data_IF_178072568809
#
_entry.id   IF_178072568809
#
_cell.length_a   1.000
_cell.length_b   1.000
_cell.length_c   1.000
_cell.angle_alpha   90.00
_cell.angle_beta   90.00
_cell.angle_gamma   90.00
#
_symmetry.space_group_name_H-M   'P 1'
#
loop_
_entity.id
_entity.type
_entity.pdbx_description
1 polymer ?
#
# COMPACT_ATOMS: atom_id res chain seq x y z
N UNK A 1 11.23 -19.19 -12.41
CA UNK A 1 9.91 -19.13 -11.65
C UNK A 1 9.73 -19.12 -10.18
N UNK A 2 10.27 -20.43 -9.81
CA UNK A 2 9.89 -21.02 -8.46
C UNK A 2 10.84 -20.38 -7.35
N UNK A 3 11.73 -19.75 -7.74
CA UNK A 3 12.50 -18.79 -7.00
C UNK A 3 11.92 -17.74 -6.97
N UNK A 4 11.95 -17.06 -5.44
CA UNK A 4 11.91 -15.83 -4.73
C UNK A 4 12.73 -14.95 -5.89
N UNK A 5 12.41 -13.33 -6.05
CA UNK A 5 13.00 -12.71 -6.94
C UNK A 5 13.04 -12.79 -8.43
N UNK A 6 12.65 -13.95 -9.02
CA UNK A 6 12.41 -14.54 -10.29
C UNK A 6 11.63 -13.91 -10.40
N UNK A 7 10.59 -13.26 -11.31
CA UNK A 7 9.18 -13.06 -11.97
C UNK A 7 8.99 -13.43 -13.41
N UNK A 8 8.32 -13.28 -13.95
CA UNK A 8 8.20 -13.79 -15.69
C UNK A 8 9.64 -12.83 -16.44
N UNK A 9 9.17 -11.76 -16.04
CA UNK A 9 10.48 -11.23 -17.29
C UNK A 9 12.04 -11.47 -17.30
N UNK A 10 12.74 -11.56 -15.66
CA UNK A 10 13.58 -12.67 -15.88
C UNK A 10 13.74 -13.38 -16.17
N UNK A 11 12.75 -14.95 -15.73
CA UNK A 11 12.61 -15.95 -16.30
C UNK A 11 12.62 -16.10 -17.67
N UNK A 12 11.85 -15.35 -18.40
CA UNK A 12 12.02 -14.96 -20.22
C UNK A 12 13.72 -14.59 -20.42
N UNK A 13 14.29 -14.01 -19.72
CA UNK A 13 15.77 -13.23 -20.17
C UNK A 13 16.53 -14.81 -19.51
N UNK A 14 16.45 -15.19 -18.47
CA UNK A 14 17.53 -16.67 -18.27
C UNK A 14 17.47 -18.03 -19.56
N UNK A 15 15.81 -17.67 -19.51
CA UNK A 15 15.40 -19.26 -20.68
C UNK A 15 16.17 -18.76 -21.81
N UNK A 16 15.93 -17.64 -22.52
CA UNK A 16 16.91 -17.03 -24.06
C UNK A 16 18.50 -17.59 -23.86
N UNK A 17 19.15 -17.52 -22.95
CA UNK A 17 20.42 -17.79 -22.73
C UNK A 17 20.95 -19.20 -21.63
N UNK A 18 19.59 -19.78 -21.99
CA UNK A 18 19.93 -21.31 -21.58
C UNK A 18 19.51 -22.04 -20.10
N UNK A 19 19.67 -20.55 -19.27
CA UNK A 19 19.40 -20.96 -17.81
C UNK A 19 17.96 -21.14 -17.40
N UNK A 20 17.49 -22.61 -16.91
CA UNK A 20 16.36 -23.41 -16.82
C UNK A 20 16.57 -23.63 -15.04
N UNK A 21 17.12 -23.58 -14.19
CA UNK A 21 17.57 -23.89 -13.26
C UNK A 21 18.15 -23.35 -11.83
N UNK A 22 18.06 -23.02 -10.92
CA UNK A 22 18.90 -22.18 -9.49
C UNK A 22 20.24 -22.57 -10.01
N UNK A 23 20.78 -23.91 -9.86
CA UNK A 23 21.73 -23.98 -10.20
C UNK A 23 23.28 -23.89 -11.03
N UNK A 24 21.99 -23.72 -12.25
CA UNK A 24 22.84 -23.31 -13.66
C UNK A 24 22.69 -21.38 -13.66
N UNK A 25 21.72 -20.36 -12.88
CA UNK A 25 22.06 -19.34 -12.63
C UNK A 25 23.16 -18.70 -11.83
N UNK A 26 22.94 -20.06 -10.82
CA UNK A 26 24.47 -19.79 -9.71
C UNK A 26 26.04 -19.51 -10.16
N UNK A 27 26.28 -20.44 -11.25
CA UNK A 27 27.20 -20.35 -12.41
C UNK A 27 27.05 -19.35 -13.36
N UNK A 28 26.31 -18.24 -13.36
CA UNK A 28 26.56 -17.42 -14.59
C UNK A 28 27.72 -16.32 -13.67
N UNK A 29 28.59 -15.56 -14.36
CA UNK A 29 28.82 -14.56 -14.02
C UNK A 29 28.63 -13.62 -13.47
N UNK A 30 29.34 -13.00 -12.30
CA UNK A 30 28.39 -12.24 -11.96
C UNK A 30 28.21 -10.66 -12.37
N UNK A 31 29.40 -10.39 -13.24
CA UNK A 31 29.15 -9.10 -14.00
C UNK A 31 28.01 -9.34 -15.09
N UNK A 32 27.86 -9.96 -15.82
CA UNK A 32 26.82 -10.43 -16.58
C UNK A 32 25.29 -10.24 -15.61
N UNK A 33 25.30 -11.16 -14.70
CA UNK A 33 23.55 -10.99 -13.45
C UNK A 33 23.54 -9.44 -13.07
N UNK A 34 24.69 -8.74 -12.94
CA UNK A 34 24.82 -7.00 -12.50
C UNK A 34 24.14 -6.29 -13.85
N UNK A 35 24.75 -6.62 -15.25
CA UNK A 35 23.99 -5.91 -15.98
C UNK A 35 22.80 -6.50 -16.27
N UNK A 36 22.25 -8.09 -16.25
CA UNK A 36 21.32 -8.31 -17.19
C UNK A 36 19.83 -7.67 -15.74
N UNK A 37 19.98 -8.15 -14.35
CA UNK A 37 19.02 -8.55 -13.20
C UNK A 37 19.38 -7.22 -12.28
N UNK A 38 20.10 -6.36 -12.19
CA UNK A 38 20.77 -5.20 -11.58
C UNK A 38 21.90 -5.58 -9.99
N UNK A 39 21.79 -4.81 -9.40
CA UNK A 39 22.59 -5.68 -8.27
C UNK A 39 21.56 -6.46 -7.32
N UNK A 40 20.44 -6.24 -7.33
CA UNK A 40 19.49 -6.90 -6.75
C UNK A 40 19.13 -8.92 -6.89
N UNK A 41 19.31 -9.01 -8.73
CA UNK A 41 19.90 -10.26 -9.19
C UNK A 41 21.12 -10.64 -8.45
N UNK A 42 22.61 -10.26 -8.55
CA UNK A 42 23.43 -10.37 -7.92
C UNK A 42 23.23 -10.88 -6.35
N UNK A 43 22.60 -9.85 -5.60
CA UNK A 43 22.29 -9.99 -4.24
C UNK A 43 21.16 -11.67 -4.00
N UNK A 44 20.69 -11.94 -4.81
CA UNK A 44 19.73 -13.11 -5.11
C UNK A 44 20.89 -14.30 -5.59
N UNK A 45 21.76 -13.80 -6.11
CA UNK A 45 22.38 -15.19 -6.58
C UNK A 45 23.86 -15.64 -5.85
N UNK A 46 23.86 -14.37 -4.88
CA UNK A 46 25.09 -14.74 -3.83
C UNK A 46 24.03 -15.17 -2.96
N UNK A 47 22.90 -15.13 -2.50
CA UNK A 47 21.79 -16.26 -1.31
C UNK A 47 21.94 -17.48 -1.87
N UNK A 48 21.90 -17.71 -3.12
CA UNK A 48 21.15 -19.13 -3.30
C UNK A 48 22.93 -19.71 -3.71
N UNK A 49 24.15 -19.04 -3.36
CA UNK A 49 25.41 -19.58 -3.32
C UNK A 49 25.59 -19.39 -1.45
N UNK A 50 25.09 -19.58 -1.08
CA UNK A 50 25.00 -19.41 0.45
C UNK A 50 25.63 -18.16 1.19
N UNK A 51 26.02 -17.05 0.02
CA UNK A 51 26.31 -15.78 0.99
C UNK A 51 24.98 -15.07 1.49
N UNK A 52 25.39 -14.47 2.82
CA UNK A 52 24.09 -13.66 2.92
C UNK A 52 24.59 -12.25 2.58
N UNK A 53 23.49 -11.81 1.91
CA UNK A 53 23.95 -10.58 1.31
C UNK A 53 22.95 -9.15 1.98
N UNK A 54 22.01 -9.81 2.74
CA UNK A 54 20.82 -9.05 3.89
C UNK A 54 21.22 -9.03 5.08
N UNK A 55 21.27 -7.96 6.11
CA UNK A 55 21.37 -8.47 7.29
C UNK A 55 19.72 -8.15 7.97
N UNK A 56 19.54 -8.95 9.25
CA UNK A 56 18.28 -8.48 9.65
C UNK A 56 18.68 -7.27 9.87
N UNK A 57 17.94 -6.25 9.68
CA UNK A 57 17.66 -4.52 10.65
C UNK A 57 16.59 -4.96 11.09
N UNK A 58 17.15 -4.52 12.75
CA UNK A 58 16.28 -4.64 13.65
C UNK A 58 16.06 -3.49 13.99
N UNK A 59 16.09 -1.74 13.20
CA UNK A 59 15.64 -0.81 13.12
C UNK A 59 14.54 -0.65 12.42
N UNK A 60 13.43 -0.13 13.04
CA UNK A 60 11.95 0.17 11.97
C UNK A 60 11.89 1.82 11.26
N UNK A 61 12.92 2.14 10.12
CA UNK A 61 13.38 3.87 9.90
C UNK A 61 11.63 3.83 9.06
N UNK A 62 11.55 5.16 9.67
CA UNK A 62 10.43 5.71 9.35
C UNK A 62 10.33 5.48 7.52
N UNK A 63 8.96 5.14 7.59
CA UNK A 63 8.52 4.94 6.05
C UNK A 63 8.42 6.14 4.91
N UNK A 64 8.91 5.95 4.05
CA UNK A 64 9.33 7.49 2.84
C UNK A 64 7.87 7.95 2.12
N UNK A 65 6.96 6.99 2.38
CA UNK A 65 5.91 7.13 1.63
C UNK A 65 4.60 5.76 2.75
N UNK A 66 3.47 5.95 2.56
CA UNK A 66 2.38 5.45 3.13
C UNK A 66 1.43 4.83 2.17
N UNK A 67 1.44 3.61 1.38
CA UNK A 67 0.13 2.92 0.91
C UNK A 67 -1.32 2.58 1.29
N UNK A 68 -2.00 3.00 0.83
CA UNK A 68 -3.58 1.91 1.11
C UNK A 68 -4.05 1.69 0.09
N UNK A 69 -4.28 0.37 -0.74
CA UNK A 69 -4.64 0.00 -1.83
C UNK A 69 -5.32 -1.43 -1.57
N UNK A 70 -6.50 -1.42 -1.91
CA UNK A 70 -6.91 -2.46 -2.38
C UNK A 70 -7.57 -3.22 -3.81
N UNK A 71 -7.85 -4.48 -4.06
CA UNK A 71 -8.40 -5.14 -5.00
C UNK A 71 -9.93 -5.24 -4.74
N UNK A 72 -10.90 -4.86 -5.43
CA UNK A 72 -12.36 -5.34 -4.77
C UNK A 72 -12.59 -6.27 -5.68
N UNK A 73 -13.36 -7.24 -4.48
CA UNK A 73 -14.44 -8.46 -4.83
C UNK A 73 -15.10 -8.15 -6.43
N UNK A 74 -16.14 -7.37 -6.29
CA UNK A 74 -16.76 -6.76 -7.96
C UNK A 74 -16.21 -5.74 -8.25
N UNK A 75 -16.16 -5.30 -9.40
CA UNK A 75 -15.71 -4.34 -10.05
C UNK A 75 -17.02 -3.22 -9.51
N UNK A 76 -16.12 -2.01 -9.18
CA UNK A 76 -16.98 -1.04 -9.24
C UNK A 76 -16.86 0.45 -10.23
N UNK A 77 -18.54 0.76 -10.49
CA UNK A 77 -18.87 1.68 -11.61
C UNK A 77 -19.06 3.06 -10.76
N UNK A 78 -19.88 3.05 -9.49
CA UNK A 78 -20.06 4.23 -9.18
C UNK A 78 -18.98 5.16 -8.28
N UNK A 79 -19.64 6.38 -8.63
CA UNK A 79 -18.79 7.45 -7.95
C UNK A 79 -18.60 7.36 -6.26
N UNK A 80 -19.93 7.24 -6.18
CA UNK A 80 -19.87 7.30 -4.64
C UNK A 80 -19.64 6.17 -3.92
N UNK A 81 -19.36 4.93 -4.25
CA UNK A 81 -18.78 4.02 -3.92
C UNK A 81 -17.28 3.72 -4.02
N UNK A 82 -17.01 4.59 -5.18
CA UNK A 82 -15.02 4.54 -5.30
C UNK A 82 -14.96 5.60 -3.84
N UNK A 83 -15.56 7.05 -3.86
CA UNK A 83 -15.38 7.78 -2.74
C UNK A 83 -15.51 7.43 -1.53
N UNK A 84 -16.53 6.27 -0.98
CA UNK A 84 -16.33 5.48 0.42
C UNK A 84 -15.45 4.60 0.67
N UNK A 85 -14.53 3.90 -0.75
CA UNK A 85 -13.67 3.17 -0.47
C UNK A 85 -12.23 4.20 -0.52
N UNK A 86 -12.31 5.37 -1.46
CA UNK A 86 -11.10 6.18 -0.77
C UNK A 86 -10.81 7.02 0.26
N UNK A 87 -12.06 7.16 0.64
CA UNK A 87 -12.04 7.69 2.27
C UNK A 87 -11.87 6.80 3.63
N UNK A 88 -12.29 5.19 3.02
CA UNK A 88 -11.32 4.62 4.16
C UNK A 88 -10.05 4.31 4.05
N UNK A 89 -9.49 4.03 2.80
CA UNK A 89 -8.38 4.15 2.46
C UNK A 89 -7.36 5.07 3.02
N UNK A 90 -7.72 6.55 2.82
CA UNK A 90 -7.29 7.58 3.05
C UNK A 90 -7.14 7.79 5.29
N UNK A 91 -8.69 7.41 5.85
CA UNK A 91 -8.36 7.36 6.96
C UNK A 91 -7.19 6.30 7.59
N UNK A 92 -7.47 5.24 6.95
CA UNK A 92 -6.25 4.11 7.11
C UNK A 92 -4.86 4.50 7.04
N UNK A 93 -4.62 5.43 5.66
CA UNK A 93 -3.34 5.57 5.50
C UNK A 93 -2.57 6.78 6.97
N UNK A 94 -3.89 7.58 7.03
CA UNK A 94 -3.27 8.66 8.06
C UNK A 94 -3.32 8.41 9.24
N UNK A 95 -3.91 7.27 9.80
CA UNK A 95 -3.40 6.63 11.35
C UNK A 95 -2.12 6.05 10.86
N UNK A 96 -1.13 5.25 9.95
CA UNK A 96 -0.34 5.21 10.27
C UNK A 96 0.59 5.98 10.06
N UNK A 97 0.45 6.93 9.09
CA UNK A 97 1.18 8.28 9.16
C UNK A 97 1.26 8.42 10.52
N UNK A 98 0.23 9.09 11.03
CA UNK A 98 0.21 9.52 13.20
C UNK A 98 0.99 8.41 13.66
N UNK A 99 1.12 7.24 13.75
CA UNK A 99 1.74 5.70 14.09
C UNK A 99 2.91 6.25 14.32
N UNK A 100 3.16 6.77 13.02
CA UNK A 100 5.13 7.30 12.91
C UNK A 100 5.70 8.58 13.26
N UNK A 101 4.65 9.49 13.84
CA UNK A 101 4.58 10.68 14.20
C UNK A 101 5.51 11.93 12.91
N UNK A 102 4.41 11.38 11.85
CA UNK A 102 4.56 11.85 10.57
C UNK A 102 3.37 12.80 10.00
N UNK A 103 3.77 13.64 8.95
CA UNK A 103 3.12 14.27 8.07
C UNK A 103 3.21 13.94 6.64
N UNK A 104 1.81 14.18 5.67
CA UNK A 104 2.64 14.79 4.25
C UNK A 104 2.26 15.75 4.03
N UNK A 105 2.80 15.98 3.12
CA UNK A 105 2.51 17.12 2.36
C UNK A 105 1.89 16.86 0.41
N UNK A 106 1.77 15.55 -0.27
CA UNK A 106 1.26 15.31 -1.45
C UNK A 106 0.92 13.66 -1.30
N UNK A 107 -0.48 13.88 -2.23
CA UNK A 107 -1.16 12.46 -2.09
C UNK A 107 -1.01 12.11 -3.12
N UNK A 108 -1.33 11.25 -3.53
CA UNK A 108 -1.68 10.22 -5.22
C UNK A 108 -2.80 9.15 -5.20
N UNK A 109 -4.06 9.62 -5.86
CA UNK A 109 -4.58 8.51 -5.83
C UNK A 109 -4.94 7.74 -7.31
N UNK A 110 -5.30 6.63 -7.39
CA UNK A 110 -5.67 6.09 -8.30
C UNK A 110 -6.46 4.97 -8.29
N UNK A 111 -7.00 4.73 -9.51
CA UNK A 111 -8.04 3.66 -9.67
C UNK A 111 -7.60 2.96 -11.08
N UNK A 112 -8.13 1.53 -11.24
CA UNK A 112 -7.36 0.64 -12.22
C UNK A 112 -8.71 -0.24 -12.86
N UNK A 113 -8.94 -0.41 -14.03
CA UNK A 113 -9.74 -1.33 -14.41
C UNK A 113 -8.97 -3.36 -14.14
N UNK A 114 -9.46 -4.23 -14.16
CA UNK A 114 -8.93 -5.52 -14.12
C UNK A 114 -8.23 -6.11 -15.46
N UNK A 115 -7.04 -6.43 -14.73
CA UNK A 115 -5.50 -6.47 -15.76
C UNK A 115 -5.99 -8.00 -16.35
N UNK A 116 -6.59 -8.53 -15.59
CA UNK A 116 -6.98 -10.21 -16.19
C UNK A 116 -8.25 -10.56 -16.90
N UNK A 117 -8.80 -8.98 -17.36
CA UNK A 117 -10.02 -9.81 -18.19
C UNK A 117 -10.07 -9.39 -19.67
N UNK A 118 -9.70 -10.82 -20.62
CA UNK A 118 -9.49 -10.88 -21.99
C UNK A 118 -9.80 -9.56 -23.01
N UNK A 119 -11.30 -9.28 -22.80
CA UNK A 119 -11.89 -8.53 -23.81
C UNK A 119 -12.22 -7.04 -23.15
N UNK A 120 -11.86 -6.75 -21.89
CA UNK A 120 -11.93 -5.42 -21.86
C UNK A 120 -10.60 -4.63 -21.74
N UNK A 121 -10.87 -3.61 -21.75
CA UNK A 121 -9.96 -2.25 -22.41
C UNK A 121 -9.09 -1.99 -20.80
N UNK A 122 -7.83 -2.02 -21.11
CA UNK A 122 -6.65 -2.42 -19.75
C UNK A 122 -6.30 -0.51 -19.29
N UNK A 123 -6.97 -0.16 -18.33
CA UNK A 123 -6.64 1.58 -18.31
C UNK A 123 -6.39 1.53 -16.52
N UNK A 124 -5.17 2.47 -16.49
CA UNK A 124 -5.11 2.93 -14.78
C UNK A 124 -5.07 4.46 -14.85
N UNK A 125 -6.02 5.61 -14.35
CA UNK A 125 -6.21 6.35 -14.31
C UNK A 125 -5.29 7.03 -12.41
N UNK A 126 -4.62 8.07 -12.55
CA UNK A 126 -3.71 8.48 -11.13
C UNK A 126 -3.22 9.76 -11.56
N UNK A 127 -3.86 10.47 -10.05
CA UNK A 127 -3.55 11.45 -10.08
C UNK A 127 -3.15 12.39 -8.94
N UNK A 128 -1.48 12.88 -9.10
CA UNK A 128 -1.18 13.20 -7.57
C UNK A 128 -0.80 14.63 -7.23
N UNK A 129 -1.11 15.34 -6.16
CA UNK A 129 -1.56 16.65 -6.34
C UNK A 129 -0.90 16.72 -4.38
N UNK A 130 -0.89 18.15 -4.82
CA UNK A 130 0.61 18.78 -3.26
C UNK A 130 -1.03 19.53 -2.33
N UNK A 131 -0.59 19.27 -1.06
CA UNK A 131 -1.54 19.70 -0.58
C UNK A 131 -1.10 21.07 -0.06
N UNK A 132 -2.08 22.23 0.54
CA UNK A 132 -1.28 23.55 0.68
C UNK A 132 -0.83 23.57 2.04
N UNK A 133 -0.86 22.44 3.14
CA UNK A 133 0.05 22.55 3.82
C UNK A 133 0.00 20.84 4.21
N UNK A 134 1.45 20.61 5.14
CA UNK A 134 1.37 19.40 5.02
C UNK A 134 0.34 19.16 6.93
N UNK A 135 -0.07 17.67 6.91
CA UNK A 135 -1.27 17.14 7.70
C UNK A 135 -1.02 15.60 7.92
N UNK A 136 -1.61 15.55 9.11
CA UNK A 136 -1.92 13.80 8.97
C UNK A 136 -3.59 13.67 9.90
N UNK A 137 -4.13 14.39 9.44
CA UNK A 137 -5.70 15.12 9.97
C UNK A 137 -5.98 13.96 8.33
N UNK A 138 -6.90 13.10 9.17
CA UNK A 138 -7.52 12.00 8.25
C UNK A 138 -9.16 13.27 7.04
N UNK A 139 -9.04 13.42 7.94
CA UNK A 139 -10.44 14.47 7.37
C UNK A 139 -10.05 15.23 6.36
N UNK A 140 -8.95 15.92 6.30
CA UNK A 140 -8.24 16.51 5.17
C UNK A 140 -7.20 16.32 4.11
N UNK A 141 -6.67 14.53 4.60
CA UNK A 141 -6.02 13.79 3.66
C UNK A 141 -7.46 13.51 2.62
N UNK A 142 -8.88 12.80 3.61
CA UNK A 142 -9.64 12.68 2.84
C UNK A 142 -10.42 13.06 2.20
N UNK A 143 -10.70 14.66 1.82
CA UNK A 143 -11.34 15.62 1.37
C UNK A 143 -10.35 15.81 -0.21
N UNK A 144 -9.45 15.76 0.13
CA UNK A 144 -8.24 16.13 -0.68
C UNK A 144 -7.99 14.81 -1.88
N UNK A 145 -8.08 14.00 -1.36
CA UNK A 145 -8.31 12.62 -2.01
C UNK A 145 -9.48 12.29 -2.83
N UNK A 146 -10.67 12.94 -2.04
CA UNK A 146 -11.92 12.82 -3.03
C UNK A 146 -11.78 13.65 -4.08
N UNK A 147 -11.30 14.99 -4.04
CA UNK A 147 -10.68 16.32 -5.12
C UNK A 147 -10.35 15.53 -6.10
N UNK A 148 -9.18 15.13 -5.90
CA UNK A 148 -8.41 13.67 -6.78
C UNK A 148 -8.95 12.46 -7.54
N UNK A 149 -9.77 11.96 -6.42
CA UNK A 149 -10.60 10.92 -7.44
C UNK A 149 -12.07 11.34 -8.58
N UNK A 150 -12.41 12.95 -8.00
CA UNK A 150 -13.29 12.97 -8.93
C UNK A 150 -12.66 13.37 -10.55
N UNK A 151 -11.27 14.02 -10.73
CA UNK A 151 -10.71 14.23 -11.43
C UNK A 151 -10.38 13.19 -12.48
N UNK A 152 -10.18 11.83 -11.93
CA UNK A 152 -9.62 11.30 -12.75
C UNK A 152 -10.89 9.45 -12.63
N UNK A 153 -12.20 10.18 -12.09
CA UNK A 153 -13.35 9.39 -12.26
C UNK A 153 -13.86 9.49 -13.93
N UNK A 154 -13.98 8.13 -14.58
CA UNK A 154 -14.75 8.25 -16.27
C UNK A 154 -15.90 7.44 -15.41
N UNK A 155 -17.10 8.30 -16.21
CA UNK A 155 -18.57 7.53 -16.15
C UNK A 155 -18.77 6.02 -17.02
N UNK A 156 -19.54 4.94 -16.72
CA UNK A 156 -19.48 4.06 -17.91
C UNK A 156 -18.28 2.76 -18.07
N UNK A 157 -17.13 3.42 -16.31
CA UNK A 157 -15.81 2.52 -16.24
C UNK A 157 -16.20 1.77 -15.13
N UNK A 158 -15.23 0.29 -15.23
CA UNK A 158 -16.06 -0.03 -14.17
C UNK A 158 -14.51 -0.46 -13.96
N UNK A 159 -13.87 -0.22 -12.16
CA UNK A 159 -12.77 -0.27 -11.65
C UNK A 159 -12.60 -1.36 -10.96
N UNK A 160 -11.33 -2.17 -11.12
CA UNK A 160 -11.42 -3.18 -10.05
C UNK A 160 -10.42 -3.26 -8.61
N UNK A 161 -9.66 -2.13 -8.92
CA UNK A 161 -8.64 -1.40 -7.60
C UNK A 161 -8.80 -0.43 -7.73
N UNK A 162 -8.42 0.51 -6.22
CA UNK A 162 -7.95 2.02 -5.90
C UNK A 162 -6.88 1.70 -4.60
N UNK A 163 -6.52 3.17 -5.24
CA UNK A 163 -5.59 3.15 -3.92
C UNK A 163 -5.37 4.82 -3.77
N UNK A 164 -4.72 5.15 -2.20
CA UNK A 164 -4.06 6.14 -2.02
C UNK A 164 -2.77 6.27 -1.38
N UNK A 165 -1.86 7.03 -1.74
CA UNK A 165 -0.30 7.12 -1.69
C UNK A 165 0.02 8.36 -1.13
N UNK A 166 0.35 8.57 0.26
CA UNK A 166 0.85 9.60 1.08
C UNK A 166 2.14 9.82 0.59
N UNK A 167 2.66 10.95 0.52
CA UNK A 167 4.07 11.07 -0.40
C UNK A 167 4.45 12.56 0.33
N UNK A 168 6.12 12.91 0.78
CA UNK A 168 6.61 13.84 1.26
C UNK A 168 6.45 13.56 2.78
N UNK A 169 6.92 12.62 3.42
CA UNK A 169 6.50 12.39 4.67
C UNK A 169 8.00 13.26 5.21
N UNK A 170 7.12 13.93 6.53
CA UNK A 170 8.16 14.89 7.31
C UNK A 170 7.89 14.44 8.98
N UNK A 171 8.53 14.42 9.57
CA UNK A 171 8.14 14.36 11.04
C UNK A 171 7.65 15.73 11.57
N UNK A 172 6.71 15.31 12.01
CA UNK A 172 5.05 16.28 12.69
C UNK A 172 6.10 17.47 13.65
N UNK A 173 7.58 16.64 14.35
CA UNK A 173 7.83 17.90 14.66
C UNK A 173 8.82 18.79 14.08
N UNK A 174 8.92 19.03 12.94
CA UNK A 174 9.27 19.73 12.46
C UNK A 174 8.08 20.67 11.14
N UNK A 175 6.86 20.68 11.80
CA UNK A 175 6.30 21.39 11.01
C UNK A 175 6.36 23.04 10.57
N UNK A 176 6.44 23.34 9.62
CA UNK A 176 6.84 24.35 9.41
C UNK A 176 5.15 24.91 9.18
N UNK A 177 4.30 26.03 9.97
CA UNK A 177 3.54 26.87 9.84
C UNK A 177 3.24 27.87 8.95
N UNK A 178 2.61 28.01 8.32
CA UNK A 178 1.98 29.24 7.57
C UNK A 178 1.10 29.64 8.10
N UNK A 179 1.05 31.26 7.48
CA UNK A 179 0.30 32.48 8.00
C UNK A 179 -0.84 32.52 7.62
N UNK A 180 -1.12 31.17 6.40
CA UNK A 180 -2.40 30.81 5.86
C UNK A 180 -3.21 29.76 6.58
N UNK A 181 -2.59 29.30 7.75
CA UNK A 181 -3.00 27.80 7.95
C UNK A 181 -3.90 27.68 8.74
N UNK A 182 -5.19 27.29 8.45
CA UNK A 182 -6.59 27.01 9.54
C UNK A 182 -5.81 26.37 10.38
N UNK A 183 -6.38 26.66 11.76
CA UNK A 183 -6.00 26.33 13.08
C UNK A 183 -5.58 24.62 13.38
N UNK A 184 -4.79 24.32 13.04
CA UNK A 184 -4.51 22.38 12.91
C UNK A 184 -4.81 21.82 14.44
N UNK A 185 -4.57 23.03 15.42
CA UNK A 185 -4.48 22.31 16.91
C UNK A 185 -5.97 21.37 17.23
N UNK A 186 -6.75 22.04 16.59
CA UNK A 186 -8.17 21.35 16.82
C UNK A 186 -8.40 20.18 16.25
N UNK A 187 -8.00 20.46 14.94
CA UNK A 187 -7.96 18.69 14.26
C UNK A 187 -6.89 17.66 15.02
N UNK A 188 -5.46 17.87 15.13
CA UNK A 188 -4.68 17.77 16.07
C UNK A 188 -5.02 16.71 17.32
N UNK A 189 -6.05 17.74 18.24
CA UNK A 189 -6.88 16.88 19.25
C UNK A 189 -7.66 15.96 19.06
N UNK A 190 -8.35 16.66 18.07
CA UNK A 190 -9.86 15.29 17.14
C UNK A 190 -9.11 14.20 16.87
N UNK A 191 -8.27 13.91 15.97
CA UNK A 191 -7.08 12.86 15.49
C UNK A 191 -6.94 12.06 16.98
N UNK A 192 -6.05 12.65 17.60
CA UNK A 192 -5.62 11.82 18.95
C UNK A 192 -7.12 11.48 19.68
N UNK A 193 -8.26 12.14 19.91
CA UNK A 193 -9.35 11.43 20.25
C UNK A 193 -9.72 10.21 19.80
N UNK A 194 -9.74 10.15 18.48
CA UNK A 194 -10.69 9.12 17.56
C UNK A 194 -9.37 8.27 17.53
N UNK A 195 -7.99 8.40 17.78
CA UNK A 195 -7.00 6.92 17.63
C UNK A 195 -7.24 7.04 19.09
N UNK A 196 -7.25 7.21 20.17
CA UNK A 196 -7.18 6.52 21.24
C UNK A 196 -8.90 5.75 21.41
N UNK A 197 -10.27 6.26 21.11
CA UNK A 197 -11.06 5.46 20.87
C UNK A 197 -10.98 4.17 20.13
N UNK A 198 -10.32 4.25 18.55
CA UNK A 198 -9.71 3.28 18.33
C UNK A 198 -9.09 2.39 19.18
N UNK A 199 -8.11 2.80 19.54
CA UNK A 199 -7.32 1.76 20.16
C UNK A 199 -7.56 1.00 21.33
N UNK A 200 -8.92 1.85 22.45
CA UNK A 200 -9.66 1.20 23.26
C UNK A 200 -10.49 0.18 23.07
N UNK A 201 -11.62 0.45 21.88
CA UNK A 201 -12.80 -0.17 21.38
C UNK A 201 -12.54 -1.16 20.47
N UNK A 202 -11.29 -0.72 19.67
CA UNK A 202 -11.17 -1.40 18.23
C UNK A 202 -11.24 -0.67 17.26
N UNK A 203 -11.20 -1.03 15.82
CA UNK A 203 -10.75 0.03 14.40
C UNK A 203 -13.03 0.69 14.53
N UNK A 204 -12.82 1.80 13.51
CA UNK A 204 -13.68 1.97 13.14
C UNK A 204 -15.02 2.28 13.84
N UNK A 205 -14.90 2.71 15.34
CA UNK A 205 -15.92 2.80 16.11
C UNK A 205 -16.37 4.22 15.67
N UNK A 206 -15.34 5.38 15.48
CA UNK A 206 -15.72 6.46 15.02
C UNK A 206 -15.53 6.66 13.76
N UNK A 207 -15.94 7.38 12.69
CA UNK A 207 -16.16 7.15 11.34
C UNK A 207 -16.07 8.13 10.45
N UNK A 208 -15.60 8.83 9.49
CA UNK A 208 -16.32 9.92 8.60
C UNK A 208 -17.19 9.69 8.12
N UNK A 209 -18.17 10.24 7.80
CA UNK A 209 -19.33 10.19 7.14
C UNK A 209 -19.52 9.98 5.46
N UNK A 210 -18.05 10.33 4.79
CA UNK A 210 -17.77 9.63 3.90
C UNK A 210 -17.19 8.29 3.91
N UNK A 211 -16.84 7.50 4.58
CA UNK A 211 -16.18 6.33 4.97
C UNK A 211 -17.67 5.08 4.61
N UNK A 212 -17.49 3.95 4.57
CA UNK A 212 -18.04 2.82 4.33
C UNK A 212 -19.05 2.59 5.92
N UNK A 213 -20.49 3.33 6.01
CA UNK A 213 -20.73 3.29 7.35
C UNK A 213 -21.21 1.94 7.30
N UNK A 214 -21.75 0.74 6.30
CA UNK A 214 -22.51 -0.32 5.93
C UNK A 214 -21.51 -1.05 6.57
N UNK A 215 -20.55 -1.23 6.65
CA UNK A 215 -18.61 -2.05 6.36
C UNK A 215 -19.42 -2.95 5.17
N UNK A 216 -19.82 -2.87 4.11
CA UNK A 216 -20.30 -3.96 3.04
C UNK A 216 -18.68 -4.45 2.45
N UNK A 217 -18.02 -3.87 2.47
CA UNK A 217 -17.03 -4.72 2.05
C UNK A 217 -16.09 -4.64 3.20
N UNK A 218 -15.49 -6.51 3.47
CA UNK A 218 -14.71 -6.97 3.67
C UNK A 218 -13.93 -7.41 3.08
N UNK A 219 -12.22 -7.89 3.36
CA UNK A 219 -12.01 -8.95 2.86
C UNK A 219 -12.63 -10.00 2.88
N UNK A 220 -12.21 -10.67 1.70
CA UNK A 220 -12.81 -12.35 1.73
C UNK A 220 -11.37 -13.37 2.48
N UNK A 221 -11.63 -13.25 3.30
CA UNK A 221 -10.95 -14.71 4.09
C UNK A 221 -11.48 -15.97 4.26
N UNK A 222 -12.16 -16.24 3.17
CA UNK A 222 -12.65 -18.02 3.19
C UNK A 222 -11.60 -18.74 3.25
N UNK A 223 -10.39 -18.50 3.05
CA UNK A 223 -8.99 -19.12 2.69
C UNK A 223 -7.72 -19.41 3.62
N UNK A 224 -8.03 -18.83 5.29
CA UNK A 224 -6.95 -18.50 6.26
C UNK A 224 -6.57 -19.50 6.00
N UNK A 225 -5.32 -19.19 6.58
CA UNK A 225 -4.39 -20.04 7.25
C UNK A 225 -4.45 -20.25 8.57
N UNK A 226 -4.50 -21.93 9.23
CA UNK A 226 -4.61 -21.35 10.52
C UNK A 226 -3.76 -20.87 11.42
N UNK A 227 -3.95 -20.56 12.37
CA UNK A 227 -3.03 -19.12 13.59
C UNK A 227 -2.17 -21.09 14.74
N UNK A 228 -1.89 -21.44 13.99
CA UNK A 228 -0.64 -22.14 14.86
C UNK A 228 0.23 -21.75 15.88
N UNK A 229 0.70 -20.14 15.55
CA UNK A 229 1.33 -19.41 16.42
C UNK A 229 0.76 -19.21 18.03
N UNK A 230 -0.63 -18.24 17.31
CA UNK A 230 -1.46 -17.22 18.46
C UNK A 230 -2.83 -17.92 19.04
N UNK A 231 -3.26 -19.69 18.37
CA UNK A 231 -3.79 -20.28 18.92
C UNK A 231 -3.80 -21.55 19.08
N UNK A 232 -3.82 -21.45 20.28
CA UNK A 232 -3.13 -23.30 20.97
C UNK A 232 -4.13 -24.73 20.76
N UNK A 233 -5.53 -24.40 20.20
CA UNK A 233 -6.38 -25.00 19.84
C UNK A 233 -6.44 -25.45 18.59
N UNK A 234 -5.77 -24.75 17.54
CA UNK A 234 -5.31 -24.84 15.67
C UNK A 234 -3.65 -25.63 16.06
N UNK A 235 -2.54 -25.77 16.95
CA UNK A 235 -1.30 -26.33 17.24
C UNK A 235 -1.33 -27.64 16.58
N UNK A 236 -0.19 -27.80 15.43
CA UNK A 236 -0.58 -29.45 14.62
C UNK A 236 0.16 -30.22 15.92
N UNK A 237 -1.19 -31.22 16.30
CA UNK A 237 -0.67 -32.70 17.08
C UNK A 237 -0.02 -33.32 16.39
N UNK A 238 1.76 -33.19 16.42
CA UNK A 238 1.98 -34.85 16.02
C UNK A 238 1.61 -35.90 16.78
N UNK A 239 1.65 -36.76 16.18
CA UNK A 239 1.91 -38.74 16.71
C UNK A 239 2.62 -39.08 16.43
#
# INVERSE_FOLDING_TARGET
KDIWGIGLKNEKKLLKVGIKSGFDFIRLPDNWVKRNMSIIGLKLKKELEGIPTLDIVEENNNKKSIATTRSFEAEISSLDDLIERITTFAVVASKKLRTQNSECNMISVYIRSNPFKENNEKYHFSLTGALPFSTNSSIEISKFAIELLKNIYHKGKSYKKAGIILMGLTPESIHQVSFFEKDTKKHKKLMESIDNIDNKYGLYKVRLASQDQKRIWKMNRQNLSRNYTTNIEEVLLVS
#
